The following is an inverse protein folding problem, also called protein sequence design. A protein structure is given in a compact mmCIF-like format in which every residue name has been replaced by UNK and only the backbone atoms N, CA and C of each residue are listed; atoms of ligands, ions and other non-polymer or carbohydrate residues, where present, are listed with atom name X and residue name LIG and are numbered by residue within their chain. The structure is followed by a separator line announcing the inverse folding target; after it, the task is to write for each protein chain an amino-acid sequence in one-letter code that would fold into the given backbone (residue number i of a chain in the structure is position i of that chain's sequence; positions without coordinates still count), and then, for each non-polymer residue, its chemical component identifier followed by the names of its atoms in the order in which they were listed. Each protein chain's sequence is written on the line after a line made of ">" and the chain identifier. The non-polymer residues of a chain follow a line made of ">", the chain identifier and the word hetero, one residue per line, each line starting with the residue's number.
data_IF_810098279873
#
_entry.id   IF_810098279873
#
_cell.length_a   1.000
_cell.length_b   1.000
_cell.length_c   1.000
_cell.angle_alpha   90.00
_cell.angle_beta   90.00
_cell.angle_gamma   90.00
#
_symmetry.space_group_name_H-M   'P 1'
#
loop_
_entity.id
_entity.type
_entity.pdbx_description
1 polymer ?
#
# COMPACT_ATOMS: atom_id res chain seq x y z
N UNK A 1 -10.63 7.65 -25.78
CA UNK A 1 -10.09 8.42 -24.83
C UNK A 1 -10.89 9.64 -24.16
N UNK A 2 -11.34 10.48 -25.26
CA UNK A 2 -12.16 11.47 -25.14
C UNK A 2 -13.09 11.33 -24.39
N UNK A 3 -14.12 9.93 -24.27
CA UNK A 3 -14.90 9.98 -23.04
C UNK A 3 -14.41 9.85 -21.55
N UNK A 4 -13.17 9.53 -21.21
CA UNK A 4 -12.98 9.10 -20.21
C UNK A 4 -12.29 10.26 -19.60
N UNK A 5 -11.30 11.17 -20.88
CA UNK A 5 -11.24 12.81 -19.93
C UNK A 5 -11.94 13.42 -19.70
N UNK A 6 -13.46 13.50 -20.40
CA UNK A 6 -14.66 14.07 -19.64
C UNK A 6 -15.33 13.53 -18.65
N UNK A 7 -15.50 12.22 -18.50
CA UNK A 7 -15.94 11.55 -17.51
C UNK A 7 -15.53 11.97 -15.93
N UNK A 8 -14.02 11.66 -16.42
CA UNK A 8 -12.98 12.53 -15.27
C UNK A 8 -12.84 13.57 -14.99
N UNK A 9 -13.53 14.31 -15.63
CA UNK A 9 -13.38 16.10 -15.55
C UNK A 9 -11.87 16.48 -15.70
N UNK A 10 -11.29 15.95 -16.79
CA UNK A 10 -9.77 16.31 -17.17
C UNK A 10 -9.82 16.42 -18.64
N UNK A 11 -8.13 16.65 -18.99
CA UNK A 11 -8.39 16.82 -20.35
C UNK A 11 -7.37 15.79 -21.22
N UNK A 12 -7.72 15.81 -22.26
CA UNK A 12 -7.32 14.94 -23.01
C UNK A 12 -5.04 14.81 -22.65
N UNK A 13 -4.42 15.67 -22.61
CA UNK A 13 -3.18 15.76 -22.03
C UNK A 13 -3.31 15.47 -20.91
N UNK A 14 -3.79 15.66 -19.59
CA UNK A 14 -3.83 15.22 -18.36
C UNK A 14 -3.60 13.75 -18.47
N UNK A 15 -4.89 12.99 -19.23
CA UNK A 15 -5.16 11.91 -19.21
C UNK A 15 -3.93 11.23 -19.51
N UNK A 16 -3.16 11.31 -20.72
CA UNK A 16 -2.05 10.88 -21.43
C UNK A 16 -0.93 10.75 -20.56
N UNK A 17 -0.92 11.79 -19.64
CA UNK A 17 0.08 11.73 -17.94
C UNK A 17 -0.36 11.26 -17.14
N UNK A 18 -1.09 10.99 -16.75
CA UNK A 18 -2.00 9.67 -16.20
C UNK A 18 -1.35 8.36 -16.58
N UNK A 19 -1.54 7.98 -17.64
CA UNK A 19 -1.05 6.54 -18.54
C UNK A 19 0.04 6.41 -18.52
N UNK A 20 0.83 7.83 -18.75
CA UNK A 20 2.53 8.24 -18.58
C UNK A 20 2.91 7.30 -17.10
N UNK A 21 2.06 7.37 -16.04
CA UNK A 21 2.33 7.55 -14.67
C UNK A 21 3.43 8.89 -13.79
N UNK A 22 3.39 9.73 -14.72
CA UNK A 22 3.57 11.23 -14.05
C UNK A 22 3.13 11.63 -12.81
N UNK A 23 4.26 11.27 -11.92
CA UNK A 23 3.55 11.46 -10.61
C UNK A 23 3.43 12.66 -10.25
N UNK A 24 3.50 14.06 -11.14
CA UNK A 24 3.23 15.59 -10.78
C UNK A 24 1.89 15.97 -10.98
N UNK A 25 0.49 14.69 -11.44
CA UNK A 25 -0.67 14.87 -11.82
C UNK A 25 -1.34 14.43 -10.17
N UNK A 26 -1.99 15.55 -9.81
CA UNK A 26 -2.87 14.78 -8.27
C UNK A 26 -3.34 13.61 -8.25
N UNK A 27 -3.15 13.22 -7.29
CA UNK A 27 -3.76 11.94 -6.97
C UNK A 27 -5.57 12.38 -6.92
N UNK A 28 -6.22 13.05 -7.36
CA UNK A 28 -7.47 13.15 -7.52
C UNK A 28 -7.79 12.81 -8.66
N UNK A 29 -6.76 13.38 -9.27
CA UNK A 29 -7.07 12.98 -11.06
C UNK A 29 -7.17 11.72 -11.15
N UNK A 30 -5.72 10.69 -10.80
CA UNK A 30 -6.21 9.42 -11.03
C UNK A 30 -6.91 8.69 -10.33
N UNK A 31 -7.43 9.21 -8.92
CA UNK A 31 -8.64 7.93 -8.86
C UNK A 31 -10.39 8.31 -9.43
N UNK A 32 -10.14 9.89 -10.33
CA UNK A 32 -11.16 10.33 -10.98
C UNK A 32 -11.18 9.41 -12.34
N UNK A 33 -10.18 9.39 -12.87
CA UNK A 33 -9.78 8.66 -13.78
C UNK A 33 -10.40 6.52 -13.57
N UNK A 34 -9.40 6.27 -12.64
CA UNK A 34 -10.17 4.82 -11.87
C UNK A 34 -11.67 4.81 -11.77
N UNK A 35 -12.18 5.61 -10.93
CA UNK A 35 -14.05 5.85 -11.52
C UNK A 35 -14.73 5.56 -12.53
N UNK A 36 -14.05 6.50 -13.91
CA UNK A 36 -14.63 6.91 -14.95
C UNK A 36 -14.23 5.15 -15.48
N UNK A 37 -13.40 4.37 -15.25
CA UNK A 37 -12.91 3.09 -15.61
C UNK A 37 -13.59 1.65 -14.70
N UNK A 38 -14.41 2.51 -13.93
CA UNK A 38 -14.73 1.33 -12.93
C UNK A 38 -13.60 0.55 -11.83
N UNK A 39 -12.70 0.96 -12.07
CA UNK A 39 -11.17 0.85 -11.08
C UNK A 39 -10.81 0.85 -9.91
N UNK A 40 -12.16 1.78 -9.25
CA UNK A 40 -11.45 3.10 -8.22
C UNK A 40 -11.32 1.88 -6.95
N UNK A 41 -12.06 0.73 -6.68
CA UNK A 41 -11.66 -0.24 -5.38
C UNK A 41 -10.49 -0.40 -5.67
N UNK A 42 -9.62 -1.15 -6.60
CA UNK A 42 -8.39 -1.11 -6.67
C UNK A 42 -7.49 -0.47 -6.22
N UNK A 43 -7.47 1.05 -6.03
CA UNK A 43 -6.76 2.10 -5.69
C UNK A 43 -6.90 1.68 -4.11
N UNK A 44 -7.48 1.24 -3.58
CA UNK A 44 -7.82 0.61 -1.66
C UNK A 44 -6.46 -0.25 -1.94
N UNK A 45 -6.54 -1.41 -2.66
CA UNK A 45 -5.23 -2.48 -2.77
C UNK A 45 -3.93 -2.19 -3.07
N UNK A 46 -3.72 -1.33 -3.24
CA UNK A 46 -2.31 -0.60 -3.89
C UNK A 46 -1.25 -0.15 -2.67
N UNK A 47 -1.65 0.13 -1.68
CA UNK A 47 -1.13 0.21 -0.52
C UNK A 47 -1.14 -0.83 0.22
N UNK A 48 -1.52 -2.28 -0.10
CA UNK A 48 -2.02 -2.89 1.18
C UNK A 48 -0.69 -3.52 1.14
N UNK A 49 -0.27 -3.67 2.60
CA UNK A 49 1.47 -4.50 3.31
C UNK A 49 1.29 -5.71 3.01
N UNK A 50 -0.23 -6.85 2.85
CA UNK A 50 -0.32 -7.85 2.59
C UNK A 50 -0.09 -8.87 1.12
N UNK A 51 -0.04 -7.28 0.61
CA UNK A 51 0.05 -7.73 -0.98
C UNK A 51 1.07 -7.40 -1.47
N UNK A 52 2.16 -6.84 -0.64
CA UNK A 52 3.65 -6.33 -1.06
C UNK A 52 4.18 -7.54 -0.84
N UNK A 53 4.41 -8.12 -2.03
CA UNK A 53 5.76 -9.50 -1.95
C UNK A 53 7.07 -9.45 -1.09
N UNK A 54 7.15 -7.93 -1.62
CA UNK A 54 8.64 -7.22 -1.45
C UNK A 54 8.94 -7.28 -0.21
N UNK A 55 8.09 -5.99 0.06
CA UNK A 55 7.79 -5.68 1.51
C UNK A 55 7.97 -6.90 2.83
N UNK A 56 7.37 -7.94 2.72
CA UNK A 56 6.74 -9.30 3.05
C UNK A 56 7.95 -9.86 3.08
N UNK A 57 9.05 -10.28 2.26
CA UNK A 57 10.16 -10.44 1.70
C UNK A 57 11.08 -9.85 3.14
N UNK A 58 10.86 -8.52 2.91
CA UNK A 58 12.19 -8.16 3.84
C UNK A 58 11.86 -8.12 5.20
N UNK A 59 10.32 -7.69 5.64
CA UNK A 59 10.30 -7.96 6.80
C UNK A 59 10.27 -9.60 7.65
N UNK A 60 10.30 -10.13 6.45
CA UNK A 60 10.43 -11.87 6.85
C UNK A 60 11.99 -11.95 7.23
N UNK A 61 13.33 -11.31 6.42
CA UNK A 61 14.61 -11.49 6.67
C UNK A 61 14.81 -10.59 8.10
N UNK A 62 14.34 -9.53 8.07
CA UNK A 62 14.72 -8.49 9.57
C UNK A 62 14.45 -9.49 10.51
N UNK A 63 13.48 -10.61 10.78
CA UNK A 63 12.68 -10.98 11.95
C UNK A 63 14.67 -11.81 12.99
N UNK A 64 14.26 -12.00 14.05
CA UNK A 64 15.41 -12.33 14.57
C UNK A 64 15.33 -13.83 14.58
N UNK A 65 16.75 -14.03 14.44
CA UNK A 65 17.40 -15.43 13.84
C UNK A 65 16.42 -16.33 15.38
N UNK A 66 16.77 -16.25 16.61
CA UNK A 66 16.15 -16.68 17.75
C UNK A 66 15.60 -15.73 18.70
N UNK A 67 14.18 -16.19 19.09
CA UNK A 67 13.49 -15.71 20.12
C UNK A 67 14.10 -16.19 21.95
N UNK A 68 14.96 -15.02 22.07
CA UNK A 68 14.77 -15.49 24.07
C UNK A 68 13.77 -15.33 24.60
N UNK A 69 13.22 -16.85 25.28
CA UNK A 69 11.72 -16.64 26.03
C UNK A 69 12.44 -15.64 27.04
N UNK A 70 12.25 -14.59 27.96
CA UNK A 70 12.31 -14.17 29.51
C UNK A 70 11.86 -15.35 30.23
N UNK A 71 12.84 -16.32 31.38
CA UNK A 71 12.78 -17.17 32.07
C UNK A 71 11.97 -16.35 33.06
N UNK A 72 10.35 -17.10 33.31
CA UNK A 72 10.04 -16.46 34.36
C UNK A 72 10.85 -16.68 35.92
N UNK A 73 11.13 -15.34 36.54
CA UNK A 73 11.99 -15.26 37.99
C UNK A 73 11.57 -16.75 38.80
N UNK A 74 12.24 -17.64 39.24
CA UNK A 74 11.67 -18.34 39.92
C UNK A 74 11.93 -17.69 41.03
N UNK A 75 10.44 -17.31 42.04
CA UNK A 75 10.54 -17.18 43.15
C UNK A 75 11.53 -17.64 44.09
N UNK A 76 12.04 -16.97 44.78
CA UNK A 76 12.41 -17.53 45.91
C UNK A 76 11.98 -17.76 47.16
N UNK A 77 11.65 -18.33 47.30
CA UNK A 77 10.19 -18.83 48.66
C UNK A 77 11.85 -19.44 49.50
N UNK A 78 11.83 -18.20 50.25
CA UNK A 78 12.86 -18.59 51.97
C UNK A 78 11.66 -18.79 52.75
N UNK A 79 12.18 -19.31 53.96
CA UNK A 79 11.56 -19.47 55.07
C UNK A 79 10.47 -20.40 55.43
N UNK A 80 11.30 -21.40 56.58
CA UNK A 80 10.37 -22.35 57.62
C UNK A 80 10.62 -23.64 57.91
#
# INVERSE_FOLDING_TARGET
>A
MAVIAERAFTSRATLQRVEAGDPSVSIGIYAAVLQALGLLDGLQEVADAARDTVGLSLATAALPQRVRLRRGGGGKGDHG
#
